data_IF_583566688206
#
_entry.id   IF_583566688206
#
_cell.length_a   1.000
_cell.length_b   1.000
_cell.length_c   1.000
_cell.angle_alpha   90.00
_cell.angle_beta   90.00
_cell.angle_gamma   90.00
#
_symmetry.space_group_name_H-M   'P 1'
#
loop_
_entity.id
_entity.type
_entity.pdbx_description
1 polymer ?
#
# COMPACT_ATOMS: atom_id res chain seq x y z
N UNK A 1 13.41 9.23 -7.86
CA UNK A 1 12.14 8.16 -8.02
C UNK A 1 11.47 8.70 -9.60
N UNK A 2 10.46 9.59 -9.54
CA UNK A 2 10.13 10.11 -10.81
C UNK A 2 11.05 10.05 -12.02
N UNK A 3 11.85 10.15 -12.30
CA UNK A 3 12.80 10.24 -13.70
C UNK A 3 13.38 8.79 -13.72
N UNK A 4 13.17 7.87 -13.08
CA UNK A 4 13.41 6.65 -13.16
C UNK A 4 12.57 5.61 -13.74
N UNK A 5 11.18 6.09 -12.93
CA UNK A 5 9.55 6.07 -13.41
C UNK A 5 9.31 6.59 -15.08
N UNK A 6 9.60 7.14 -15.12
CA UNK A 6 9.49 8.33 -17.08
C UNK A 6 10.42 7.37 -17.54
N UNK A 7 11.59 7.08 -17.60
CA UNK A 7 12.61 6.01 -18.27
C UNK A 7 11.81 4.72 -18.96
N UNK A 8 11.55 4.03 -18.02
CA UNK A 8 10.36 2.68 -18.08
C UNK A 8 9.02 3.65 -19.26
N UNK A 9 8.02 4.16 -18.37
CA UNK A 9 7.19 4.70 -19.38
C UNK A 9 6.92 4.62 -20.38
N UNK A 10 8.24 5.88 -21.09
CA UNK A 10 8.85 6.07 -22.12
C UNK A 10 8.57 4.74 -23.36
N UNK A 11 8.92 3.73 -22.23
CA UNK A 11 8.49 2.21 -23.45
C UNK A 11 7.38 1.07 -23.02
N UNK A 12 6.56 2.08 -22.11
CA UNK A 12 4.96 1.47 -22.00
C UNK A 12 4.30 1.36 -23.37
N UNK A 13 3.48 0.42 -23.68
CA UNK A 13 2.44 0.37 -24.92
C UNK A 13 1.08 1.18 -23.86
N UNK A 14 0.93 1.28 -22.74
CA UNK A 14 0.09 2.00 -21.87
C UNK A 14 -0.22 3.59 -21.66
N UNK A 15 -1.12 4.19 -21.62
CA UNK A 15 -1.79 5.30 -21.47
C UNK A 15 -1.45 5.64 -19.61
N UNK A 16 -0.07 6.28 -19.22
CA UNK A 16 -0.06 6.46 -18.07
C UNK A 16 0.67 7.29 -17.92
N UNK A 17 0.14 8.59 -16.14
CA UNK A 17 0.38 9.55 -16.05
C UNK A 17 1.15 9.65 -14.78
N UNK A 18 2.08 10.26 -14.87
CA UNK A 18 3.24 10.36 -13.47
C UNK A 18 2.80 11.23 -12.72
N UNK A 19 1.89 11.33 -11.54
CA UNK A 19 1.68 12.39 -10.24
C UNK A 19 2.42 11.91 -9.14
N UNK A 20 2.84 13.74 -8.75
CA UNK A 20 3.54 13.27 -7.57
C UNK A 20 2.14 14.30 -6.27
N UNK A 21 1.89 13.13 -5.75
CA UNK A 21 0.82 13.29 -4.71
C UNK A 21 1.34 12.90 -3.01
N UNK A 22 0.38 13.71 -2.08
CA UNK A 22 0.56 12.71 -0.95
C UNK A 22 -0.40 11.92 -0.69
N UNK A 23 -0.41 10.94 -0.36
CA UNK A 23 -1.39 9.68 -0.36
C UNK A 23 -2.53 10.33 0.96
N UNK A 24 -2.03 10.80 1.66
CA UNK A 24 -3.38 11.39 3.21
C UNK A 24 -4.25 12.56 2.38
N UNK A 25 -3.84 13.02 0.76
CA UNK A 25 -4.47 14.24 0.61
C UNK A 25 -4.48 14.12 -0.86
N UNK A 26 -5.07 13.15 -1.80
CA UNK A 26 -5.21 13.11 -3.39
C UNK A 26 -5.74 13.96 -3.79
N UNK A 27 -5.51 14.86 -4.97
CA UNK A 27 -6.09 16.15 -5.86
C UNK A 27 -7.13 15.65 -6.94
N UNK A 28 -7.22 14.31 -6.45
CA UNK A 28 -8.49 13.82 -7.24
C UNK A 28 -10.15 13.86 -6.92
N UNK A 29 -10.96 14.04 -7.92
CA UNK A 29 -12.32 14.06 -7.00
C UNK A 29 -12.94 12.60 -6.60
N UNK A 30 -13.89 12.69 -5.97
CA UNK A 30 -14.29 11.54 -5.12
C UNK A 30 -14.99 10.65 -6.52
N UNK A 31 -14.52 9.37 -6.27
CA UNK A 31 -15.21 8.02 -7.16
C UNK A 31 -14.73 8.23 -8.70
N UNK A 32 -13.79 8.67 -8.46
CA UNK A 32 -12.69 9.38 -9.96
C UNK A 32 -12.05 8.01 -10.89
N UNK A 33 -11.98 6.81 -10.04
CA UNK A 33 -11.28 5.57 -10.28
C UNK A 33 -11.78 4.41 -10.06
N UNK A 34 -11.89 3.43 -11.19
CA UNK A 34 -12.67 2.05 -10.84
C UNK A 34 -12.14 1.14 -10.22
N UNK A 35 -10.79 1.24 -9.84
CA UNK A 35 -9.75 0.71 -8.91
C UNK A 35 -8.74 1.32 -8.31
N UNK A 36 -7.84 1.12 -7.27
CA UNK A 36 -6.73 1.32 -6.81
C UNK A 36 -5.61 0.65 -6.71
N UNK A 37 -4.03 0.66 -6.87
CA UNK A 37 -3.24 -0.23 -6.39
C UNK A 37 -2.25 0.25 -5.61
N UNK A 38 -1.52 0.01 -4.15
CA UNK A 38 -0.85 0.71 -3.60
C UNK A 38 0.12 -0.90 -3.21
N UNK A 39 1.89 -0.41 -4.01
CA UNK A 39 2.72 -1.77 -3.83
C UNK A 39 3.35 -0.67 -2.51
N UNK A 40 3.98 -1.38 -1.63
CA UNK A 40 4.89 -1.01 -0.63
C UNK A 40 4.83 0.68 -0.04
N UNK A 41 3.68 0.97 -0.64
CA UNK A 41 3.05 2.36 0.40
C UNK A 41 2.81 2.08 1.82
N UNK A 42 2.03 1.70 2.33
CA UNK A 42 1.44 1.45 3.58
C UNK A 42 2.59 1.18 4.66
N UNK A 43 3.52 0.27 4.49
CA UNK A 43 4.54 0.10 5.29
C UNK A 43 5.56 0.98 5.46
N UNK A 44 5.74 1.69 4.40
CA UNK A 44 6.80 3.16 4.47
C UNK A 44 5.94 4.31 5.31
N UNK A 45 4.50 4.29 5.21
CA UNK A 45 3.86 5.12 6.15
C UNK A 45 4.04 5.16 7.47
N UNK A 46 4.21 6.29 8.28
CA UNK A 46 3.62 6.03 9.55
C UNK A 46 2.41 5.85 10.32
N UNK A 47 2.50 5.43 11.26
CA UNK A 47 0.73 4.61 11.38
C UNK A 47 -0.03 5.04 11.69
N UNK A 48 -0.28 6.56 11.92
CA UNK A 48 -0.79 7.62 12.44
C UNK A 48 -1.31 7.91 11.02
N UNK A 49 -0.96 7.67 9.87
CA UNK A 49 -0.89 8.76 8.47
C UNK A 49 -1.72 7.16 7.84
N UNK A 50 -1.88 5.94 8.09
CA UNK A 50 -2.31 5.03 7.20
C UNK A 50 -4.13 4.52 7.31
N UNK A 51 -4.60 5.45 7.99
CA UNK A 51 -5.84 5.12 7.82
C UNK A 51 -6.58 6.46 7.43
N UNK A 52 -5.65 7.74 7.23
CA UNK A 52 -6.09 8.80 6.45
C UNK A 52 -5.59 8.44 4.79
N UNK A 53 -4.67 8.10 4.73
CA UNK A 53 -4.31 7.41 3.66
C UNK A 53 -5.26 6.18 2.87
N UNK A 54 -5.66 5.38 3.27
CA UNK A 54 -7.02 4.56 2.75
C UNK A 54 -7.88 5.01 3.18
N UNK A 55 -8.22 5.79 3.62
CA UNK A 55 -9.71 6.78 3.63
C UNK A 55 -9.52 7.53 2.01
N UNK A 56 -8.71 8.16 1.77
CA UNK A 56 -8.41 8.65 0.36
C UNK A 56 -8.57 8.25 -0.74
N UNK A 57 -8.10 6.95 -0.40
CA UNK A 57 -7.99 5.91 -1.85
C UNK A 57 -9.75 5.70 -1.92
N UNK A 58 -9.98 4.86 -0.32
CA UNK A 58 -11.94 4.63 -0.62
C UNK A 58 -12.41 6.25 -1.00
N UNK A 59 -11.76 7.01 -0.76
CA UNK A 59 -12.97 8.43 -1.32
C UNK A 59 -12.54 8.36 -3.00
N UNK A 60 -11.87 7.87 -3.31
CA UNK A 60 -11.23 8.66 -4.85
C UNK A 60 -11.61 7.53 -6.14
N UNK A 61 -11.91 6.16 -5.53
CA UNK A 61 -12.28 4.75 -5.95
C UNK A 61 -14.03 4.97 -5.67
N UNK A 62 -14.74 4.72 -7.22
CA UNK A 62 -16.54 4.57 -6.95
C UNK A 62 -16.43 3.27 -5.94
N UNK A 63 -17.38 3.62 -5.73
CA UNK A 63 -18.16 2.48 -4.38
C UNK A 63 -18.62 1.07 -5.40
N UNK A 64 -17.94 -0.12 -4.41
CA UNK A 64 -17.95 -1.09 -5.00
C UNK A 64 -16.49 -1.27 -5.85
N UNK A 65 -15.60 -0.71 -6.03
CA UNK A 65 -14.31 -0.59 -6.58
C UNK A 65 -13.32 -1.51 -5.72
N UNK A 66 -12.24 -2.04 -6.14
CA UNK A 66 -11.10 -2.75 -5.38
C UNK A 66 -9.45 -1.73 -5.40
N UNK A 67 -9.62 -1.95 -3.96
CA UNK A 67 -8.06 -0.64 -3.45
C UNK A 67 -7.13 -2.45 -3.12
N UNK A 68 -6.53 -2.70 -4.10
CA UNK A 68 -5.09 -3.99 -3.95
C UNK A 68 -4.07 -3.14 -3.16
N UNK A 69 -3.83 -3.58 -1.82
CA UNK A 69 -2.34 -3.58 -1.87
C UNK A 69 -1.55 -4.81 -1.51
N UNK A 70 -0.05 -4.38 -1.98
CA UNK A 70 1.05 -5.29 -1.53
C UNK A 70 1.70 -4.57 -0.47
N UNK A 71 2.26 -5.41 0.61
CA UNK A 71 2.76 -5.07 1.60
C UNK A 71 3.51 -5.94 2.53
N UNK A 72 4.94 -5.25 2.73
CA UNK A 72 5.63 -6.08 3.64
C UNK A 72 5.10 -6.05 4.77
N UNK A 73 5.05 -7.92 5.27
CA UNK A 73 5.11 -7.82 6.88
C UNK A 73 5.96 -9.01 7.57
N UNK A 74 6.01 -8.74 9.06
CA UNK A 74 7.00 -9.23 9.62
C UNK A 74 6.48 -10.75 9.55
N UNK A 75 7.99 -12.07 9.25
CA UNK A 75 7.50 -13.27 9.41
C UNK A 75 7.05 -13.23 10.95
N UNK A 76 5.95 -14.79 11.00
CA UNK A 76 5.68 -14.83 12.66
C UNK A 76 6.34 -15.68 12.94
N UNK A 77 6.79 -16.91 12.58
CA UNK A 77 7.70 -17.94 13.42
C UNK A 77 9.40 -17.54 12.37
N UNK A 78 10.35 -18.73 13.25
CA UNK A 78 11.67 -19.08 12.47
C UNK A 78 12.76 -17.89 12.50
N UNK A 79 14.12 -18.79 12.01
CA UNK A 79 15.35 -18.24 11.76
C UNK A 79 14.99 -16.84 10.91
N UNK A 80 14.05 -16.34 9.77
CA UNK A 80 13.38 -14.94 8.92
C UNK A 80 12.85 -14.18 9.94
N UNK A 81 12.53 -14.74 11.20
CA UNK A 81 11.96 -13.31 12.00
C UNK A 81 13.26 -12.75 12.78
N UNK A 82 14.09 -13.76 12.69
CA UNK A 82 15.36 -13.45 13.69
C UNK A 82 16.20 -12.59 12.49
N UNK A 83 16.28 -12.97 11.53
CA UNK A 83 16.77 -12.58 10.29
C UNK A 83 16.28 -10.51 10.31
N UNK A 84 14.97 -10.38 9.68
CA UNK A 84 14.17 -9.49 9.83
C UNK A 84 13.97 -8.74 10.55
N UNK A 85 14.52 -8.89 11.77
CA UNK A 85 14.78 -8.05 13.14
C UNK A 85 16.25 -7.50 13.06
N UNK A 86 17.26 -8.12 12.50
CA UNK A 86 17.97 -7.56 12.07
C UNK A 86 18.63 -6.50 11.47
N UNK A 87 18.11 -6.78 10.23
CA UNK A 87 18.10 -5.80 8.97
C UNK A 87 16.84 -4.80 9.05
N UNK A 88 16.33 -4.99 9.87
CA UNK A 88 14.91 -3.59 9.95
C UNK A 88 15.58 -2.23 10.42
N UNK A 89 16.73 -2.22 11.27
CA UNK A 89 16.84 -0.83 11.51
C UNK A 89 17.66 -0.31 10.46
N UNK A 90 18.14 -1.17 9.55
CA UNK A 90 19.02 -0.77 8.36
C UNK A 90 17.92 -0.48 7.11
N UNK A 91 16.94 -1.02 6.70
CA UNK A 91 15.60 -0.88 6.09
C UNK A 91 14.94 0.26 6.58
N UNK A 92 14.47 0.75 7.89
CA UNK A 92 14.09 1.72 7.98
C UNK A 92 14.78 2.82 7.81
N UNK A 93 16.25 2.87 7.95
CA UNK A 93 16.84 4.03 7.66
C UNK A 93 16.95 4.03 6.18
N UNK A 94 17.63 3.43 5.14
CA UNK A 94 17.71 3.31 4.13
C UNK A 94 16.30 3.86 3.74
N UNK A 95 15.15 3.26 3.73
CA UNK A 95 13.58 3.39 2.74
C UNK A 95 12.51 3.73 3.73
N UNK A 96 12.24 4.37 4.82
CA UNK A 96 11.41 4.37 6.23
C UNK A 96 10.92 3.35 5.92
N UNK A 97 10.91 2.32 5.48
CA UNK A 97 9.90 0.87 5.60
C UNK A 97 9.70 0.15 6.81
N UNK A 98 8.62 -0.15 7.54
CA UNK A 98 8.91 -1.15 8.88
C UNK A 98 8.03 -2.18 8.52
N UNK A 99 8.35 -3.44 8.96
CA UNK A 99 7.50 -4.50 8.57
C UNK A 99 6.70 -5.27 9.64
N UNK A 100 6.60 -4.07 10.93
CA UNK A 100 5.30 -4.08 11.92
C UNK A 100 4.29 -3.28 11.90
N UNK A 101 4.17 -2.69 10.61
CA UNK A 101 2.78 -2.56 10.06
C UNK A 101 1.34 -3.51 9.73
N UNK A 102 1.03 -3.05 10.49
CA UNK A 102 -0.57 -4.29 10.56
C UNK A 102 -1.78 -3.13 9.95
N UNK A 103 -1.07 -2.81 8.59
CA UNK A 103 -2.37 -1.93 7.32
C UNK A 103 -3.48 -2.40 7.44
N UNK A 104 -3.88 -4.03 7.34
CA UNK A 104 -5.31 -4.95 7.64
C UNK A 104 -6.26 -4.21 8.36
N UNK A 105 -4.92 -3.90 10.34
CA UNK A 105 -6.07 -3.71 10.89
C UNK A 105 -6.80 -1.69 10.53
N UNK A 106 -6.32 -1.24 9.91
CA UNK A 106 -6.61 0.05 9.72
C UNK A 106 -7.65 0.18 8.53
N UNK A 107 -7.55 -1.26 7.51
CA UNK A 107 -8.56 -1.01 6.41
C UNK A 107 -10.33 -0.83 6.98
N UNK A 108 -10.94 -1.61 8.00
CA UNK A 108 -12.10 -1.08 8.37
C UNK A 108 -11.82 -0.33 9.30
N UNK A 109 -10.99 0.62 10.00
CA UNK A 109 -11.00 1.66 10.52
C UNK A 109 -11.18 2.95 9.59
N UNK A 110 -10.81 2.56 8.63
CA UNK A 110 -10.95 3.79 7.38
C UNK A 110 -12.14 3.65 6.46
N UNK A 111 -13.14 2.90 7.09
CA UNK A 111 -14.52 2.69 6.43
C UNK A 111 -14.30 1.71 5.54
N UNK A 112 -13.53 1.27 5.05
CA UNK A 112 -13.71 -0.40 4.19
C UNK A 112 -13.77 -1.65 4.18
N UNK A 113 -14.03 -2.15 3.33
CA UNK A 113 -14.18 -3.86 3.48
C UNK A 113 -13.10 -4.50 3.33
N UNK A 114 -12.40 -5.21 4.36
CA UNK A 114 -11.82 -5.85 3.77
C UNK A 114 -12.16 -7.39 3.49
N UNK A 115 -11.49 -7.38 1.72
CA UNK A 115 -12.17 -8.77 1.22
C UNK A 115 -11.63 -10.11 1.50
N UNK A 116 -10.10 -9.81 1.32
CA UNK A 116 -9.52 -10.75 1.35
C UNK A 116 -8.06 -10.25 1.41
N UNK A 117 -7.23 -11.61 2.45
CA UNK A 117 -5.87 -11.31 2.76
C UNK A 117 -5.21 -12.18 2.78
N UNK A 118 -4.28 -12.35 2.27
CA UNK A 118 -3.36 -13.17 2.21
C UNK A 118 -2.00 -13.24 1.78
N UNK A 119 -0.96 -14.26 2.23
CA UNK A 119 0.43 -14.12 1.68
C UNK A 119 1.29 -14.60 0.02
N UNK A 120 1.44 -13.63 -0.33
CA UNK A 120 2.09 -14.43 -1.75
C UNK A 120 3.70 -14.18 -1.86
N UNK A 121 4.06 -14.65 -0.61
CA UNK A 121 5.90 -14.72 -0.48
C UNK A 121 6.40 -14.73 0.50
N UNK A 122 6.13 -16.35 1.12
CA UNK A 122 6.85 -16.87 2.33
C UNK A 122 6.62 -15.67 3.92
N UNK A 123 5.41 -15.41 3.63
CA UNK A 123 5.02 -14.44 4.89
C UNK A 123 5.86 -13.18 5.19
N UNK A 124 6.09 -12.68 3.92
CA UNK A 124 6.45 -11.44 4.15
C UNK A 124 6.33 -10.56 3.44
N UNK A 125 5.69 -11.19 2.10
CA UNK A 125 4.40 -10.06 1.51
C UNK A 125 3.04 -10.72 1.55
N UNK A 126 2.29 -9.52 2.03
CA UNK A 126 1.02 -9.95 1.92
C UNK A 126 0.33 -8.95 1.22
N UNK A 127 -0.56 -9.81 0.35
CA UNK A 127 -1.74 -8.83 -0.66
C UNK A 127 -2.97 -8.92 0.42
N UNK A 128 -3.42 -7.54 0.15
CA UNK A 128 -4.64 -7.07 1.20
C UNK A 128 -5.82 -6.74 -0.17
N UNK A 129 -6.69 -7.20 -0.43
CA UNK A 129 -7.74 -6.71 -1.12
C UNK A 129 -8.96 -6.10 -0.22
N UNK A 130 -9.14 -5.03 -0.16
CA UNK A 130 -10.49 -4.29 0.30
C UNK A 130 -11.15 -3.34 -0.98
N UNK A 131 -12.28 -2.78 -0.47
CA UNK A 131 -13.92 -2.74 -1.13
C UNK A 131 -13.93 -1.13 -0.44
N UNK A 132 -14.01 -0.41 -1.82
CA UNK A 132 -15.15 0.95 -0.95
C UNK A 132 -16.03 0.52 -0.92
N UNK A 133 -16.82 1.24 0.39
CA UNK A 133 -18.08 0.88 1.18
C UNK A 133 -18.57 1.98 -0.09
N UNK A 134 -20.12 1.33 -0.26
CA UNK A 134 -20.97 2.21 -0.65
C UNK A 134 -21.68 4.21 -0.81
#
# INVERSE_FOLDING_TARGET
MLARAERRLARAAARVQLLQMDVTRLSFPDRSFDAAVATFLFCTLPDELQVAGMRELGRVVKPGGIIRCLEYTRPSRGLRRVMTRFWEPWVYWAYGAGFDRQTEKHVPEAGLQLLESRFVADELIKLLDAQAST
#
